data_IF_473804271769
#
_entry.id   IF_473804271769
#
_cell.length_a   1.000
_cell.length_b   1.000
_cell.length_c   1.000
_cell.angle_alpha   90.00
_cell.angle_beta   90.00
_cell.angle_gamma   90.00
#
_symmetry.space_group_name_H-M   'P 1'
#
loop_
_entity.id
_entity.type
_entity.pdbx_description
1 polymer ?
#
# COMPACT_ATOMS: atom_id res chain seq x y z
N UNK A 1 -8.76 -17.01 7.50
CA UNK A 1 -7.37 -16.94 6.73
C UNK A 1 -6.58 -15.95 7.41
N UNK A 2 -5.48 -15.19 7.72
CA UNK A 2 -5.00 -14.14 8.06
C UNK A 2 -5.70 -12.81 7.78
N UNK A 3 -5.96 -12.17 8.92
CA UNK A 3 -6.67 -10.58 9.18
C UNK A 3 -5.93 -9.46 8.54
N UNK A 4 -6.21 -9.00 8.00
CA UNK A 4 -5.58 -7.56 7.52
C UNK A 4 -4.52 -7.11 8.78
N UNK A 5 -4.83 -7.06 9.64
CA UNK A 5 -4.19 -6.55 11.16
C UNK A 5 -2.76 -7.55 10.81
N UNK A 6 -3.38 -8.98 10.90
CA UNK A 6 -2.20 -9.90 11.04
C UNK A 6 -0.75 -9.61 9.61
N UNK A 7 -1.63 -9.45 8.89
CA UNK A 7 -0.64 -9.00 7.06
C UNK A 7 -0.12 -7.63 7.23
N UNK A 8 -0.29 -6.77 8.03
CA UNK A 8 0.16 -5.51 8.56
C UNK A 8 1.03 -5.61 9.53
N UNK A 9 0.82 -6.61 10.70
CA UNK A 9 1.68 -6.56 11.60
C UNK A 9 3.81 -7.10 10.77
N UNK A 10 3.36 -8.67 9.38
CA UNK A 10 4.09 -8.98 9.18
C UNK A 10 4.79 -7.84 8.02
N UNK A 11 3.84 -6.65 7.44
CA UNK A 11 4.61 -5.99 6.26
C UNK A 11 5.40 -4.65 7.55
N UNK A 12 4.67 -4.10 9.10
CA UNK A 12 5.79 -3.27 9.26
C UNK A 12 7.23 -3.98 9.93
N UNK A 13 7.14 -5.59 10.18
CA UNK A 13 8.32 -6.57 10.30
C UNK A 13 9.39 -5.77 9.26
N UNK A 14 8.80 -6.04 7.98
CA UNK A 14 10.11 -5.59 6.75
C UNK A 14 9.94 -4.49 6.09
N UNK A 15 9.11 -3.31 6.82
CA UNK A 15 9.46 -2.05 6.71
C UNK A 15 8.68 -1.36 7.52
N UNK A 16 9.42 -0.95 9.05
CA UNK A 16 9.27 -0.77 10.30
C UNK A 16 8.79 0.98 10.11
N UNK A 17 6.90 1.30 10.29
CA UNK A 17 6.94 2.87 10.16
C UNK A 17 8.14 3.87 10.70
N UNK A 18 8.38 3.31 12.06
CA UNK A 18 9.04 4.74 12.82
C UNK A 18 10.30 4.81 11.68
N UNK A 19 10.80 3.94 10.05
CA UNK A 19 11.64 4.42 9.56
C UNK A 19 11.47 5.46 8.40
N UNK A 20 10.04 6.10 8.30
CA UNK A 20 9.35 6.15 7.16
C UNK A 20 9.94 7.93 7.49
N UNK A 21 10.38 8.81 6.53
CA UNK A 21 10.80 10.17 6.91
C UNK A 21 9.54 11.16 7.70
N UNK A 22 10.23 12.18 8.51
CA UNK A 22 8.54 12.77 9.51
C UNK A 22 7.79 13.65 8.58
N UNK A 23 7.84 13.87 7.39
CA UNK A 23 6.60 14.44 6.31
C UNK A 23 5.57 13.21 5.65
N UNK A 24 6.25 11.82 5.84
CA UNK A 24 5.50 11.10 4.88
C UNK A 24 4.43 10.51 5.70
N UNK A 25 3.51 9.88 4.95
CA UNK A 25 2.20 9.62 4.84
C UNK A 25 2.15 8.00 4.53
N UNK A 26 2.68 6.95 5.93
CA UNK A 26 2.76 5.58 5.52
C UNK A 26 1.57 4.67 6.31
N UNK A 27 1.19 3.17 6.14
CA UNK A 27 0.46 2.78 6.73
C UNK A 27 -0.95 1.83 6.29
N UNK A 28 -1.86 2.37 6.59
CA UNK A 28 -3.37 1.88 6.38
C UNK A 28 -3.89 3.11 6.17
N UNK A 29 -4.15 3.30 4.40
CA UNK A 29 -4.78 4.45 3.95
C UNK A 29 -7.04 3.71 4.42
N UNK A 30 -7.19 2.77 3.96
CA UNK A 30 -8.36 2.60 4.19
C UNK A 30 -8.80 0.61 4.18
N UNK A 31 -9.92 0.21 4.49
CA UNK A 31 -9.73 -1.18 4.70
C UNK A 31 -10.40 -1.11 6.32
N UNK A 32 -10.56 -2.67 6.44
CA UNK A 32 -11.16 -2.95 7.29
C UNK A 32 -9.70 -4.12 8.31
N UNK A 33 -9.67 -3.39 9.23
CA UNK A 33 -8.47 -4.61 10.17
C UNK A 33 -8.54 -6.13 10.44
N UNK A 34 -10.20 -6.07 10.37
CA UNK A 34 -10.59 -8.07 10.52
C UNK A 34 -11.03 -8.19 9.60
N UNK A 35 -11.23 -7.84 8.30
CA UNK A 35 -11.49 -8.64 7.31
C UNK A 35 -10.07 -9.68 7.25
N UNK A 36 -10.36 -10.98 6.31
CA UNK A 36 -9.80 -11.93 5.76
C UNK A 36 -8.83 -11.47 4.62
N UNK A 37 -7.81 -11.71 4.60
CA UNK A 37 -6.55 -11.35 3.10
C UNK A 37 -6.55 -13.06 2.62
N UNK A 38 -6.35 -13.04 1.57
CA UNK A 38 -6.39 -14.31 0.97
C UNK A 38 -5.17 -14.00 -0.04
N UNK A 39 -5.40 -12.39 -1.08
CA UNK A 39 -4.97 -12.61 -1.80
C UNK A 39 -4.01 -10.91 -1.62
N UNK A 40 -2.94 -10.58 -2.16
CA UNK A 40 -1.99 -9.35 -1.92
C UNK A 40 -1.52 -8.61 -3.25
N UNK A 41 -2.03 -7.54 -4.02
CA UNK A 41 -1.66 -7.10 -4.87
C UNK A 41 -0.43 -5.88 -4.58
N UNK A 42 0.77 -6.29 -5.40
CA UNK A 42 2.01 -5.10 -4.90
C UNK A 42 1.58 -4.25 -5.97
N UNK A 43 1.89 -2.47 -5.94
CA UNK A 43 2.17 -1.90 -7.16
C UNK A 43 2.99 -0.57 -6.58
N UNK A 44 3.74 0.35 -7.42
CA UNK A 44 3.88 1.42 -7.11
C UNK A 44 3.10 2.60 -7.17
N UNK A 45 2.16 2.75 -7.88
CA UNK A 45 1.15 3.65 -7.35
C UNK A 45 -0.60 3.32 -7.24
N UNK A 46 -1.50 3.52 -6.46
CA UNK A 46 -2.51 3.82 -6.37
C UNK A 46 -3.54 4.16 -7.30
N UNK A 47 -2.99 4.08 -8.76
CA UNK A 47 -3.99 4.83 -9.83
C UNK A 47 -4.95 3.72 -10.25
N UNK A 48 -6.20 4.04 -10.62
CA UNK A 48 -7.64 3.45 -11.21
C UNK A 48 -7.03 2.44 -11.68
N UNK A 49 -6.53 1.97 -12.87
CA UNK A 49 -5.86 0.85 -13.57
C UNK A 49 -5.58 -0.01 -12.52
N UNK A 50 -4.21 0.32 -11.35
CA UNK A 50 -4.12 -0.61 -10.40
C UNK A 50 -4.84 -1.40 -9.54
N UNK A 51 -6.09 0.05 -9.24
CA UNK A 51 -7.39 -0.52 -8.44
C UNK A 51 -8.46 -1.41 -8.82
N UNK A 52 -8.55 -1.67 -10.19
CA UNK A 52 -9.50 -2.22 -11.16
C UNK A 52 -8.47 -3.48 -11.04
N UNK A 53 -7.16 -3.96 -11.71
CA UNK A 53 -6.49 -5.01 -11.35
C UNK A 53 -6.77 -5.64 -9.80
N UNK A 54 -6.47 -5.09 -9.12
CA UNK A 54 -6.53 -5.43 -7.63
C UNK A 54 -8.13 -6.11 -7.44
N UNK A 55 -9.48 -5.21 -8.14
CA UNK A 55 -10.32 -5.80 -7.80
C UNK A 55 -10.72 -7.54 -8.91
N UNK A 56 -10.36 -7.22 -10.11
CA UNK A 56 -10.04 -8.40 -11.24
C UNK A 56 -9.57 -9.61 -10.72
N UNK A 57 -8.73 -9.52 -9.94
CA UNK A 57 -7.46 -10.54 -9.29
C UNK A 57 -8.34 -10.60 -8.33
N UNK A 58 -9.41 -10.05 -7.67
CA UNK A 58 -10.14 -10.83 -6.31
C UNK A 58 -9.00 -10.56 -4.98
N UNK A 59 -7.90 -9.54 -5.14
CA UNK A 59 -6.95 -9.26 -4.10
C UNK A 59 -7.96 -8.36 -2.69
N UNK A 60 -7.60 -8.45 -1.40
CA UNK A 60 -8.34 -7.78 -0.49
C UNK A 60 -7.38 -6.95 0.22
N UNK A 61 -6.28 -6.77 -0.62
CA UNK A 61 -5.59 -5.90 -0.22
C UNK A 61 -4.45 -5.46 -1.31
N UNK A 62 -4.09 -4.16 -1.32
CA UNK A 62 -3.62 -3.64 -2.31
C UNK A 62 -2.45 -2.68 -1.51
N UNK A 63 -1.04 -3.11 -1.81
CA UNK A 63 -0.17 -2.79 -0.96
C UNK A 63 0.57 -2.22 -2.16
N UNK A 64 1.21 -0.16 -1.99
CA UNK A 64 1.66 0.65 -2.72
C UNK A 64 2.59 1.18 -2.26
N UNK A 65 3.52 1.53 -3.39
CA UNK A 65 4.67 2.10 -2.73
C UNK A 65 4.39 3.77 -2.72
N UNK A 66 3.81 4.68 -3.36
CA UNK A 66 3.39 5.95 -3.61
C UNK A 66 2.01 6.07 -2.52
N UNK A 67 2.04 7.05 -1.42
CA UNK A 67 0.87 7.32 -0.89
C UNK A 67 -0.41 8.05 -1.66
N UNK A 68 -1.43 7.50 -1.88
CA UNK A 68 -2.52 8.11 -2.70
C UNK A 68 -2.78 9.84 -1.67
N UNK A 69 -2.95 9.47 -0.47
CA UNK A 69 -2.74 10.88 0.43
C UNK A 69 -1.36 10.97 1.03
N UNK A 70 -0.60 12.45 0.35
CA UNK A 70 0.90 12.42 1.16
C UNK A 70 0.29 13.69 2.39
N UNK A 71 -1.02 13.85 2.06
CA UNK A 71 -1.14 14.99 3.31
C UNK A 71 -2.33 14.66 3.45
N UNK A 72 -3.20 14.84 4.74
CA UNK A 72 -4.53 15.13 4.76
C UNK A 72 -5.36 15.40 4.04
N UNK A 73 -6.59 14.76 3.95
CA UNK A 73 -8.16 15.31 3.11
C UNK A 73 -9.34 15.70 3.69
N UNK A 74 -9.90 16.27 3.19
CA UNK A 74 -11.42 17.33 3.82
C UNK A 74 -12.07 16.23 3.09
N UNK A 75 -11.67 15.68 2.28
CA UNK A 75 -13.11 14.96 1.52
C UNK A 75 -12.58 13.79 0.46
N UNK A 76 -13.21 13.24 0.41
CA UNK A 76 -12.96 11.42 -0.42
C UNK A 76 -14.39 11.13 -1.31
N UNK A 77 -15.17 12.40 -1.34
CA UNK A 77 -16.02 11.99 -2.45
C UNK A 77 -15.45 11.61 -4.38
N UNK A 78 -16.68 10.51 -4.29
CA UNK A 78 -16.19 9.68 -5.93
C UNK A 78 -16.26 10.58 -7.23
N UNK A 79 -16.64 11.87 -6.92
CA UNK A 79 -16.12 12.76 -8.10
C UNK A 79 -14.72 13.74 -8.37
N UNK A 80 -13.94 13.28 -7.38
CA UNK A 80 -12.42 13.28 -7.39
C UNK A 80 -11.76 11.95 -7.59
N UNK A 81 -10.51 12.32 -8.71
CA UNK A 81 -9.89 11.07 -8.87
C UNK A 81 -9.59 9.96 -7.33
N UNK A 82 -9.06 10.69 -6.26
CA UNK A 82 -8.70 10.02 -4.78
C UNK A 82 -9.99 9.69 -4.30
N UNK A 83 -10.88 10.44 -4.67
CA UNK A 83 -12.17 9.53 -3.92
C UNK A 83 -12.66 8.26 -4.52
N UNK A 84 -12.56 8.73 -5.92
CA UNK A 84 -12.96 7.55 -7.11
C UNK A 84 -12.00 6.15 -6.29
N UNK A 85 -11.09 6.02 -6.54
CA UNK A 85 -10.22 5.23 -5.98
C UNK A 85 -10.53 4.61 -4.44
N UNK A 86 -10.59 5.45 -3.45
CA UNK A 86 -11.26 5.22 -2.06
C UNK A 86 -12.74 4.49 -2.58
N UNK A 87 -13.67 5.06 -3.13
CA UNK A 87 -14.71 4.70 -3.38
C UNK A 87 -14.82 2.85 -3.87
N UNK A 88 -13.81 2.66 -4.94
CA UNK A 88 -13.80 1.56 -5.82
C UNK A 88 -13.13 0.27 -4.68
N UNK A 89 -12.29 0.56 -4.03
CA UNK A 89 -11.24 0.00 -2.85
C UNK A 89 -12.62 -1.15 -1.68
N UNK A 90 -12.78 0.16 -1.20
CA UNK A 90 -13.93 0.00 0.06
C UNK A 90 -15.01 -0.88 -0.77
N UNK A 91 -15.71 -0.46 -1.69
CA UNK A 91 -16.89 -1.19 -1.92
C UNK A 91 -16.58 -2.20 -2.67
N UNK A 92 -15.31 -3.31 -3.01
CA UNK A 92 -15.02 -3.90 -3.46
C UNK A 92 -14.27 -5.35 -2.37
N UNK A 93 -14.15 -4.41 -1.52
CA UNK A 93 -13.28 -5.14 0.17
C UNK A 93 -11.80 -5.08 0.07
N UNK A 94 -11.21 -4.10 -0.90
CA UNK A 94 -9.62 -3.77 -1.07
C UNK A 94 -9.45 -2.78 0.03
N UNK A 95 -8.80 -3.48 0.78
CA UNK A 95 -7.60 -2.18 1.64
C UNK A 95 -6.67 -1.63 0.46
N UNK A 96 -6.39 -0.60 1.18
CA UNK A 96 -4.81 0.22 0.43
C UNK A 96 -3.91 0.23 1.85
N UNK A 97 -2.88 -0.14 1.69
CA UNK A 97 -1.32 -0.17 2.58
C UNK A 97 -0.24 0.97 1.90
N UNK A 98 0.49 1.16 2.55
CA UNK A 98 1.14 2.43 1.82
C UNK A 98 2.61 2.18 2.74
N UNK A 99 3.35 1.73 1.58
CA UNK A 99 4.70 1.42 2.16
C UNK A 99 6.18 2.13 1.39
N UNK A 100 5.84 3.46 1.73
CA UNK A 100 6.97 4.79 0.80
C UNK A 100 8.43 4.70 1.56
N UNK A 101 8.97 5.69 2.09
CA UNK A 101 10.25 5.91 2.96
C UNK A 101 10.53 4.61 3.51
N UNK A 102 9.62 4.21 4.30
CA UNK A 102 9.96 2.89 5.42
C UNK A 102 10.65 2.14 4.63
N UNK A 103 9.89 1.79 3.12
CA UNK A 103 10.58 0.69 2.44
C UNK A 103 11.90 1.05 1.60
N UNK A 104 12.09 1.89 1.34
CA UNK A 104 13.18 3.10 0.92
C UNK A 104 14.28 2.77 1.64
N UNK A 105 14.22 3.08 3.13
CA UNK A 105 14.89 2.77 3.90
C UNK A 105 15.25 1.42 4.90
N UNK A 106 14.59 0.31 3.91
CA UNK A 106 14.49 -1.09 4.59
C UNK A 106 15.86 -1.86 4.32
N UNK A 107 16.04 -2.66 4.87
CA UNK A 107 17.25 -3.47 4.53
C UNK A 107 17.22 -5.10 4.78
N UNK A 108 16.80 -5.76 3.52
CA UNK A 108 16.56 -5.22 1.91
C UNK A 108 15.48 -4.44 1.81
N UNK A 109 15.50 -3.00 0.85
CA UNK A 109 15.03 -1.83 0.63
C UNK A 109 14.69 -2.23 -0.93
N UNK A 110 13.76 -0.84 -1.69
CA UNK A 110 13.63 -0.49 -2.92
C UNK A 110 15.09 -0.51 -3.20
N UNK A 111 15.97 0.32 -2.40
CA UNK A 111 17.65 0.19 -2.82
C UNK A 111 18.27 -1.03 -3.53
N UNK A 112 17.81 -1.94 -2.25
CA UNK A 112 18.61 -3.06 -2.39
C UNK A 112 18.17 -3.87 -3.75
N UNK A 113 17.04 -3.65 -4.21
CA UNK A 113 16.10 -4.81 -5.17
C UNK A 113 16.14 -3.91 -6.57
N UNK A 114 16.50 -1.90 -7.00
CA UNK A 114 17.28 -1.52 -7.67
C UNK A 114 18.97 -1.95 -8.19
N UNK A 115 19.78 -2.00 -7.13
CA UNK A 115 20.84 -2.71 -6.77
C UNK A 115 21.60 -3.92 -7.51
N UNK A 116 20.50 -4.93 -7.01
CA UNK A 116 20.32 -6.12 -7.10
C UNK A 116 19.63 -6.40 -9.06
N UNK A 117 18.79 -5.45 -9.40
CA UNK A 117 18.63 -5.51 -10.50
C UNK A 117 19.66 -4.80 -11.86
N UNK A 118 20.39 -4.50 -11.67
CA UNK A 118 21.52 -3.74 -12.09
C UNK A 118 22.75 -4.38 -12.05
N UNK A 119 22.71 -5.20 -10.83
CA UNK A 119 23.86 -6.50 -10.61
C UNK A 119 24.88 -5.76 -9.79
N UNK A 120 24.76 -4.09 -9.41
CA UNK A 120 25.57 -3.73 -8.79
C UNK A 120 25.93 -4.78 -7.11
N UNK A 121 27.16 -4.83 -6.63
CA UNK A 121 27.42 -5.68 -5.88
C UNK A 121 28.10 -5.08 -4.52
N UNK A 122 27.98 -5.08 -3.15
CA UNK A 122 28.79 -4.16 -2.12
C UNK A 122 30.05 -5.64 -1.88
#
# INVERSE_FOLDING_TARGET
MPTLSDVIAALEVLWPPERAESWDAVGLVCGNPDAEVGRVLFAVDPVQEVVDEAVSLGAQLLVTHHPLYLRGTTTVAATTFKGRVVHRLVENGVALHVAHTNADRAAPGVSDALAAAVGLRV
#
